data_IF_839227042577
#
_entry.id   IF_839227042577
#
_cell.length_a   1.000
_cell.length_b   1.000
_cell.length_c   1.000
_cell.angle_alpha   90.00
_cell.angle_beta   90.00
_cell.angle_gamma   90.00
#
_symmetry.space_group_name_H-M   'P 1'
#
loop_
_entity.id
_entity.type
_entity.pdbx_description
1 polymer ?
#
# COMPACT_ATOMS: atom_id res chain seq x y z
N UNK A 1 5.50 -37.88 -18.16
CA UNK A 1 5.09 -36.53 -18.95
C UNK A 1 3.47 -35.55 -17.54
N UNK A 2 4.44 -35.15 -16.48
CA UNK A 2 3.70 -34.51 -14.89
C UNK A 2 2.63 -33.62 -15.67
N UNK A 3 1.45 -34.03 -15.49
CA UNK A 3 0.38 -32.81 -15.56
C UNK A 3 0.66 -31.87 -14.49
N UNK A 4 1.17 -30.32 -15.11
CA UNK A 4 1.55 -29.51 -14.26
C UNK A 4 0.18 -28.96 -13.37
N UNK A 5 0.34 -29.17 -12.09
CA UNK A 5 -1.08 -28.80 -11.39
C UNK A 5 -1.93 -28.11 -11.74
N UNK A 6 -2.72 -28.37 -10.92
CA UNK A 6 -4.53 -28.07 -11.84
C UNK A 6 -4.47 -26.20 -11.77
N UNK A 7 -4.49 -25.67 -12.48
CA UNK A 7 -5.20 -24.24 -12.32
C UNK A 7 -6.20 -24.39 -11.67
N UNK A 8 -6.70 -23.63 -11.08
CA UNK A 8 -8.07 -23.40 -10.43
C UNK A 8 -8.74 -22.84 -11.55
N UNK A 9 -9.70 -23.06 -12.13
CA UNK A 9 -10.65 -22.38 -13.29
C UNK A 9 -11.86 -21.62 -12.83
N UNK A 10 -11.65 -21.62 -11.47
CA UNK A 10 -12.50 -20.58 -10.51
C UNK A 10 -12.20 -19.06 -10.37
N UNK A 11 -12.96 -18.47 -10.37
CA UNK A 11 -12.14 -16.82 -9.93
C UNK A 11 -11.63 -16.94 -8.46
N UNK A 12 -10.41 -16.05 -8.70
CA UNK A 12 -9.59 -15.87 -7.89
C UNK A 12 -9.05 -14.35 -7.00
N UNK A 13 -9.67 -14.04 -5.68
CA UNK A 13 -9.95 -13.02 -5.20
C UNK A 13 -8.58 -12.50 -4.81
N UNK A 14 -7.87 -11.80 -5.00
CA UNK A 14 -7.15 -11.12 -4.14
C UNK A 14 -7.32 -9.67 -3.15
N UNK A 15 -7.16 -9.47 -2.03
CA UNK A 15 -7.81 -8.74 -1.07
C UNK A 15 -6.82 -8.56 -0.20
N UNK A 16 -5.90 -7.00 0.45
CA UNK A 16 -5.38 -7.43 1.51
C UNK A 16 -6.53 -7.71 2.93
N UNK A 17 -5.76 -8.59 3.65
CA UNK A 17 -6.57 -9.14 4.99
C UNK A 17 -7.26 -7.76 5.55
N UNK A 18 -8.29 -7.89 6.48
CA UNK A 18 -8.53 -6.95 7.50
C UNK A 18 -7.44 -6.73 8.62
N UNK A 19 -7.04 -7.55 9.10
CA UNK A 19 -6.01 -7.62 9.92
C UNK A 19 -4.67 -6.64 9.74
N UNK A 20 -3.89 -6.87 8.63
CA UNK A 20 -3.21 -6.38 8.47
C UNK A 20 -3.71 -4.46 7.68
N UNK A 21 -5.12 -4.33 7.14
CA UNK A 21 -5.54 -2.93 6.78
C UNK A 21 -6.15 -2.32 8.26
N UNK A 22 -6.47 -3.00 9.43
CA UNK A 22 -6.56 -2.86 10.78
C UNK A 22 -5.21 -2.59 11.28
N UNK A 23 -4.20 -2.89 11.43
CA UNK A 23 -3.04 -2.86 11.53
C UNK A 23 -1.89 -1.39 11.00
N UNK A 24 -2.29 -1.36 10.01
CA UNK A 24 -2.05 0.51 8.85
C UNK A 24 -2.54 1.18 9.80
N UNK A 25 -4.01 1.18 9.89
CA UNK A 25 -4.76 2.03 10.22
C UNK A 25 -4.53 2.47 12.24
N UNK A 26 -4.19 1.15 12.89
CA UNK A 26 -3.98 1.45 14.38
C UNK A 26 -2.36 2.69 14.12
N UNK A 27 -1.57 2.42 13.14
CA UNK A 27 -0.11 2.57 13.36
C UNK A 27 -0.28 4.46 12.70
N UNK A 28 -1.12 4.34 12.05
CA UNK A 28 -1.21 5.60 11.70
C UNK A 28 -2.40 6.87 12.87
N UNK A 29 -3.24 5.85 13.53
CA UNK A 29 -3.80 6.72 14.66
C UNK A 29 -2.85 6.53 15.69
N UNK A 30 -1.72 5.48 16.10
CA UNK A 30 -0.87 6.02 16.87
C UNK A 30 0.06 6.85 17.44
N UNK A 31 0.40 7.35 15.87
CA UNK A 31 1.10 8.29 15.19
C UNK A 31 0.56 9.75 15.85
N UNK A 32 -0.95 9.69 15.15
CA UNK A 32 -1.24 10.88 15.77
C UNK A 32 -1.78 11.15 17.28
N UNK A 33 -1.98 10.03 17.83
CA UNK A 33 -2.28 10.49 19.00
C UNK A 33 -1.12 10.82 19.50
N UNK A 34 0.19 9.63 19.57
CA UNK A 34 1.96 10.46 20.13
C UNK A 34 1.75 11.95 19.73
N UNK A 35 1.04 12.73 18.12
CA UNK A 35 1.99 14.23 17.85
C UNK A 35 0.57 14.79 18.68
N UNK A 36 -0.16 14.41 19.51
CA UNK A 36 -1.35 15.30 20.11
C UNK A 36 -0.89 15.33 21.50
N UNK A 37 -0.40 14.14 22.14
CA UNK A 37 0.09 14.20 23.70
C UNK A 37 1.55 14.66 24.01
N UNK A 38 2.65 14.39 22.66
CA UNK A 38 3.78 14.66 22.85
C UNK A 38 4.24 16.13 23.73
N UNK A 39 3.27 17.13 22.84
CA UNK A 39 3.45 18.58 22.96
C UNK A 39 3.08 19.22 24.75
N UNK A 40 2.12 18.39 25.24
CA UNK A 40 2.04 18.46 26.59
C UNK A 40 3.10 17.55 27.68
N UNK A 41 3.65 16.44 27.40
CA UNK A 41 4.29 15.99 28.10
C UNK A 41 5.68 16.73 27.71
N UNK A 42 5.76 17.57 26.83
CA UNK A 42 6.99 18.51 26.49
C UNK A 42 7.10 19.95 27.24
N UNK A 43 5.88 20.70 27.08
CA UNK A 43 5.25 21.95 27.93
C UNK A 43 5.81 21.60 29.53
N UNK A 44 4.96 20.09 30.01
CA UNK A 44 5.25 19.60 31.69
C UNK A 44 6.66 19.76 31.80
N UNK A 45 7.60 18.99 30.95
CA UNK A 45 9.09 19.23 31.41
C UNK A 45 9.66 20.21 31.39
N UNK A 46 9.52 21.80 30.51
CA UNK A 46 9.86 23.20 30.24
C UNK A 46 9.57 23.95 31.03
N UNK A 47 8.17 23.68 31.53
CA UNK A 47 7.91 24.28 32.99
C UNK A 47 9.03 24.07 34.53
N UNK A 48 8.99 22.55 34.66
CA UNK A 48 10.02 22.33 35.53
C UNK A 48 11.36 22.52 35.63
N UNK A 49 12.28 22.99 34.65
CA UNK A 49 13.39 23.26 34.15
C UNK A 49 13.79 24.55 34.51
N UNK A 50 14.85 24.99 34.72
CA UNK A 50 15.37 26.07 34.82
C UNK A 50 16.13 26.78 33.74
N UNK A 51 15.52 26.77 32.32
CA UNK A 51 16.53 27.27 31.03
C UNK A 51 15.78 28.23 30.71
N UNK A 52 16.54 29.48 29.96
CA UNK A 52 16.45 30.17 29.27
C UNK A 52 14.94 30.45 28.80
N UNK A 53 14.56 32.04 28.61
CA UNK A 53 13.51 32.22 28.01
C UNK A 53 13.08 31.76 26.20
N UNK A 54 14.77 32.31 26.14
CA UNK A 54 14.60 32.28 24.52
C UNK A 54 15.31 30.96 23.71
N UNK A 55 16.06 29.60 24.98
CA UNK A 55 16.32 28.24 24.82
C UNK A 55 14.22 27.59 24.56
N UNK A 56 13.60 27.84 25.58
CA UNK A 56 12.06 27.48 25.51
C UNK A 56 11.27 27.76 24.59
N UNK A 57 11.74 28.79 23.88
CA UNK A 57 10.88 29.22 22.45
C UNK A 57 11.46 28.67 21.44
N UNK A 58 12.77 28.01 21.16
CA UNK A 58 13.65 27.28 20.35
C UNK A 58 12.80 25.87 20.05
N UNK A 59 13.15 25.38 21.78
CA UNK A 59 12.52 23.94 21.69
C UNK A 59 10.78 23.42 21.49
N UNK A 60 10.60 24.66 21.99
CA UNK A 60 8.76 24.76 21.71
C UNK A 60 8.29 24.81 20.33
N UNK A 61 9.06 25.46 19.67
CA UNK A 61 8.66 25.44 17.72
C UNK A 61 9.39 24.06 17.05
N UNK A 62 10.65 23.52 17.83
CA UNK A 62 10.95 22.30 17.03
C UNK A 62 10.10 21.07 17.36
N UNK A 63 9.77 21.20 18.45
CA UNK A 63 8.61 20.71 19.17
C UNK A 63 7.01 20.58 18.50
N UNK A 64 6.75 21.82 18.50
CA UNK A 64 5.34 22.02 17.77
C UNK A 64 5.70 21.22 15.83
N UNK A 65 6.66 21.71 15.43
CA UNK A 65 7.27 21.64 14.14
C UNK A 65 6.85 19.96 14.05
N UNK A 66 7.70 19.47 14.62
CA UNK A 66 7.96 17.71 14.62
C UNK A 66 6.65 17.37 14.79
N UNK A 67 6.11 17.69 15.70
CA UNK A 67 4.75 17.04 16.17
C UNK A 67 3.56 16.84 14.88
N UNK A 68 3.58 18.40 14.07
CA UNK A 68 2.92 18.50 13.14
C UNK A 68 3.28 17.74 12.03
N UNK A 69 4.24 17.30 11.62
CA UNK A 69 5.18 16.55 10.67
C UNK A 69 4.50 15.04 10.95
N UNK A 70 4.92 14.44 12.04
CA UNK A 70 4.34 13.44 12.71
C UNK A 70 2.72 12.86 12.75
N UNK A 71 2.18 14.29 12.84
CA UNK A 71 0.67 13.92 13.02
C UNK A 71 -0.02 13.98 11.42
N UNK A 72 0.73 14.31 10.31
CA UNK A 72 0.75 14.47 9.55
C UNK A 72 0.80 13.19 8.65
N UNK A 73 2.28 12.39 8.65
CA UNK A 73 2.45 11.43 8.37
C UNK A 73 0.90 10.37 8.68
N UNK A 74 1.15 10.34 10.32
CA UNK A 74 0.03 9.83 10.72
C UNK A 74 -1.44 9.36 10.21
N UNK A 75 -1.91 10.89 9.57
CA UNK A 75 -3.03 10.82 8.89
C UNK A 75 -2.91 10.36 7.73
N UNK A 76 -1.84 10.40 7.09
CA UNK A 76 -1.40 9.81 5.55
C UNK A 76 -1.70 7.99 5.55
N UNK A 77 -0.50 7.72 6.65
CA UNK A 77 -1.11 5.98 6.96
C UNK A 77 -2.38 5.59 7.04
N UNK A 78 -3.25 6.40 8.10
CA UNK A 78 -4.40 6.13 8.55
C UNK A 78 -5.40 6.14 7.32
N UNK A 79 -5.20 6.99 6.68
CA UNK A 79 -6.15 7.37 5.13
C UNK A 79 -6.03 6.31 4.18
N UNK A 80 -4.33 5.96 4.00
CA UNK A 80 -3.80 5.11 3.10
C UNK A 80 -4.57 3.80 3.32
N UNK A 81 -3.99 3.04 4.88
CA UNK A 81 -5.47 1.75 5.97
C UNK A 81 -6.67 1.91 5.62
N UNK A 82 -6.99 3.01 5.30
CA UNK A 82 -9.05 3.09 5.07
C UNK A 82 -8.91 2.79 3.32
N UNK A 83 -8.59 3.34 2.40
CA UNK A 83 -8.13 2.85 1.12
C UNK A 83 -7.81 1.88 0.77
N UNK A 84 -6.79 1.07 1.45
CA UNK A 84 -6.60 -0.56 0.98
C UNK A 84 -7.67 -1.52 1.35
N UNK A 85 -8.44 -1.26 2.26
CA UNK A 85 -9.59 -2.23 2.29
C UNK A 85 -11.08 -2.26 0.57
N UNK A 86 -10.40 -1.44 0.05
CA UNK A 86 -11.19 -1.43 -1.26
C UNK A 86 -10.70 -2.07 -2.34
N UNK A 87 -9.19 -2.22 -2.49
CA UNK A 87 -8.38 -2.86 -3.27
C UNK A 87 -8.86 -4.12 -3.17
N UNK A 88 -8.87 -4.76 -4.62
CA UNK A 88 -9.41 -5.74 -4.96
C UNK A 88 -8.82 -6.35 -6.67
N UNK A 89 -8.16 -7.10 -6.77
CA UNK A 89 -7.98 -8.10 -7.76
C UNK A 89 -8.52 -9.50 -7.85
N UNK A 90 -9.40 -9.58 -8.76
CA UNK A 90 -9.88 -10.52 -9.28
C UNK A 90 -9.52 -11.25 -10.50
N UNK A 91 -9.23 -12.75 -10.39
CA UNK A 91 -8.57 -13.29 -11.69
C UNK A 91 -10.27 -14.17 -11.98
N UNK A 92 -10.31 -13.32 -12.95
CA UNK A 92 -11.81 -14.18 -13.93
C UNK A 92 -11.32 -15.29 -14.99
N UNK A 93 -12.10 -16.05 -15.88
CA UNK A 93 -11.38 -16.80 -16.87
C UNK A 93 -11.18 -16.17 -17.78
N UNK A 94 -11.39 -15.36 -18.09
CA UNK A 94 -11.20 -14.81 -19.43
C UNK A 94 -10.04 -13.34 -19.64
N UNK A 95 -9.96 -13.32 -18.13
CA UNK A 95 -9.20 -11.64 -17.48
C UNK A 95 -9.25 -11.06 -16.38
N UNK A 96 -7.80 -10.30 -15.84
CA UNK A 96 -8.10 -9.52 -14.12
C UNK A 96 -8.40 -8.62 -14.46
N UNK A 97 -9.78 -8.80 -13.44
CA UNK A 97 -10.45 -7.35 -12.86
C UNK A 97 -9.41 -6.49 -11.59
N UNK A 98 -9.01 -5.17 -12.20
CA UNK A 98 -8.54 -4.80 -10.53
C UNK A 98 -10.10 -3.57 -10.23
N UNK A 99 -9.70 -3.86 -9.20
CA UNK A 99 -10.72 -2.35 -8.59
C UNK A 99 -9.58 -1.57 -7.58
N UNK A 100 -9.18 -0.79 -7.64
CA UNK A 100 -8.33 0.16 -7.60
C UNK A 100 -9.60 1.96 -6.79
N UNK A 101 -8.50 2.77 -5.61
CA UNK A 101 -9.43 3.86 -5.84
C UNK A 101 -10.24 3.67 -4.33
N UNK A 102 -10.50 5.17 -3.68
CA UNK A 102 -11.55 5.55 -2.74
C UNK A 102 -13.04 4.47 -3.42
N UNK A 103 -14.04 4.39 -2.00
CA UNK A 103 -15.19 3.79 -1.88
C UNK A 103 -16.10 4.31 -2.40
N UNK A 104 -15.94 5.88 -2.71
CA UNK A 104 -17.25 6.69 -3.67
C UNK A 104 -16.79 6.80 -4.75
N UNK A 105 -15.44 6.65 -5.75
CA UNK A 105 -15.21 6.25 -6.78
C UNK A 105 -14.25 5.84 -7.58
N UNK A 106 -14.36 3.95 -7.20
CA UNK A 106 -13.55 2.87 -7.61
C UNK A 106 -13.17 3.12 -8.82
N UNK A 107 -11.64 3.22 -9.29
CA UNK A 107 -11.45 3.02 -10.33
C UNK A 107 -11.20 1.32 -10.90
N UNK A 108 -12.33 0.56 -11.73
CA UNK A 108 -12.20 -0.54 -12.27
C UNK A 108 -11.21 -0.69 -14.02
N UNK A 109 -10.80 -1.73 -13.75
CA UNK A 109 -9.95 -1.45 -14.91
C UNK A 109 -10.07 -3.22 -15.35
N UNK A 110 -10.34 -3.59 -16.55
CA UNK A 110 -10.18 -5.07 -16.54
C UNK A 110 -9.40 -5.36 -18.01
N UNK A 111 -8.36 -6.24 -17.81
CA UNK A 111 -7.61 -6.90 -18.49
C UNK A 111 -7.51 -7.76 -19.46
N UNK A 112 -7.68 -7.92 -20.70
CA UNK A 112 -8.01 -10.03 -20.89
C UNK A 112 -6.82 -10.26 -20.86
N UNK A 113 -6.87 -11.57 -20.69
CA UNK A 113 -5.18 -12.10 -21.05
C UNK A 113 -4.05 -12.36 -21.99
N UNK A 114 -5.20 -12.10 -23.50
CA UNK A 114 -4.59 -12.33 -24.21
C UNK A 114 -4.43 -11.18 -24.89
N UNK A 115 -4.40 -10.02 -24.12
CA UNK A 115 -4.22 -8.97 -24.66
C UNK A 115 -2.46 -8.73 -23.47
N UNK A 116 -2.14 -8.96 -22.56
CA UNK A 116 -1.05 -9.37 -21.73
C UNK A 116 0.22 -9.84 -22.80
N UNK A 117 1.28 -8.90 -22.79
CA UNK A 117 2.11 -9.11 -23.22
C UNK A 117 3.55 -9.56 -22.10
N UNK A 118 3.53 -9.04 -20.84
CA UNK A 118 4.54 -8.70 -20.07
C UNK A 118 3.87 -8.60 -18.90
N UNK A 119 4.58 -9.53 -17.93
CA UNK A 119 4.21 -9.36 -16.12
C UNK A 119 5.48 -9.61 -15.91
N UNK A 120 5.82 -8.01 -14.96
CA UNK A 120 6.69 -7.46 -14.84
C UNK A 120 6.95 -7.96 -12.79
N UNK A 121 7.83 -7.98 -12.27
CA UNK A 121 8.08 -8.08 -10.68
C UNK A 121 8.95 -7.29 -10.38
N UNK A 122 9.56 -6.75 -9.35
CA UNK A 122 10.81 -5.95 -8.51
C UNK A 122 10.32 -5.97 -7.25
N UNK A 123 11.19 -5.52 -6.18
CA UNK A 123 11.20 -5.88 -5.33
C UNK A 123 12.57 -4.66 -4.31
N UNK A 124 12.72 -3.66 -4.72
CA UNK A 124 13.46 -2.33 -4.40
C UNK A 124 13.12 -2.57 -2.78
N UNK A 125 14.67 -3.00 -2.38
CA UNK A 125 14.38 -2.88 -0.44
C UNK A 125 13.30 -3.39 -0.06
N UNK A 126 12.29 -2.99 0.64
CA UNK A 126 11.25 -3.65 1.25
C UNK A 126 9.79 -3.82 0.82
N UNK A 127 9.75 -2.52 -1.00
CA UNK A 127 8.16 -2.25 -1.47
C UNK A 127 8.33 -3.34 -2.80
N UNK A 128 7.59 -4.63 -2.84
CA UNK A 128 6.82 -5.17 -4.12
C UNK A 128 6.14 -4.09 -4.71
N UNK A 129 6.77 -4.47 -6.20
CA UNK A 129 6.41 -3.27 -7.11
C UNK A 129 5.90 -4.90 -8.19
N UNK A 130 4.75 -4.28 -8.91
CA UNK A 130 4.65 -5.18 -10.12
C UNK A 130 3.86 -4.50 -11.26
N UNK A 131 3.65 -5.11 -12.41
CA UNK A 131 3.01 -4.21 -13.71
C UNK A 131 2.86 -5.26 -14.75
N UNK A 132 1.61 -4.94 -15.48
CA UNK A 132 1.08 -5.87 -16.42
C UNK A 132 1.05 -4.64 -17.49
N UNK A 133 1.64 -5.44 -19.34
CA UNK A 133 1.84 -4.71 -19.73
C UNK A 133 1.33 -4.89 -21.54
N UNK A 134 0.18 -4.45 -21.93
CA UNK A 134 -0.74 -5.42 -22.38
C UNK A 134 -0.06 -4.52 -24.40
N UNK A 135 -0.82 -5.72 -24.95
CA UNK A 135 0.14 -5.23 -26.71
C UNK A 135 -0.34 -3.84 -27.31
N UNK A 136 -1.38 -3.07 -26.94
CA UNK A 136 -1.63 -1.85 -27.31
C UNK A 136 -0.46 -0.68 -26.31
N UNK A 137 0.55 -1.33 -25.67
CA UNK A 137 1.23 -0.19 -25.01
C UNK A 137 0.68 0.16 -23.77
N UNK A 138 -0.06 -0.02 -22.84
CA UNK A 138 -1.49 0.30 -21.83
C UNK A 138 -0.27 -0.51 -20.95
N UNK A 139 0.14 0.19 -19.57
CA UNK A 139 0.73 -0.21 -18.00
C UNK A 139 0.24 -0.16 -16.91
N UNK A 140 -0.08 -1.16 -16.23
CA UNK A 140 -0.99 -0.88 -15.28
C UNK A 140 0.12 -1.78 -14.28
N UNK A 141 0.38 -0.49 -13.27
CA UNK A 141 1.21 -0.46 -12.19
C UNK A 141 0.63 -0.85 -11.08
N UNK A 142 0.94 -1.53 -9.78
CA UNK A 142 0.77 -1.63 -8.60
C UNK A 142 1.98 -1.87 -7.60
N UNK A 143 1.59 -1.97 -6.50
CA UNK A 143 2.69 -2.39 -5.14
C UNK A 143 2.35 -3.01 -4.51
N UNK A 144 3.54 -3.20 -3.24
CA UNK A 144 3.03 -3.83 -1.43
C UNK A 144 1.84 -2.98 -0.73
N UNK A 145 1.58 -1.20 -1.28
CA UNK A 145 0.73 -0.32 -0.72
C UNK A 145 -0.33 -1.37 -1.63
N UNK A 146 -0.75 -1.30 -2.41
CA UNK A 146 -2.54 -1.40 -3.11
C UNK A 146 -2.73 -3.29 -2.62
N UNK A 147 -1.69 -4.51 -2.59
CA UNK A 147 -1.62 -5.67 -2.83
C UNK A 147 -0.41 -6.12 -1.78
N UNK A 148 -0.76 -6.47 -0.29
CA UNK A 148 0.22 -7.28 0.07
C UNK A 148 0.85 -8.43 -0.08
N UNK A 149 -0.01 -8.90 -1.25
CA UNK A 149 0.37 -10.26 -2.07
C UNK A 149 0.84 -9.97 -3.37
N UNK A 150 1.52 -9.34 -3.78
CA UNK A 150 1.79 -8.38 -5.07
C UNK A 150 2.99 -9.43 -5.81
N UNK A 151 3.63 -10.00 -5.84
CA UNK A 151 4.25 -11.27 -6.32
C UNK A 151 3.29 -12.35 -6.19
N UNK A 152 2.43 -13.14 -5.35
CA UNK A 152 1.40 -14.02 -5.84
C UNK A 152 0.53 -13.33 -6.48
N UNK A 153 0.20 -12.26 -7.14
CA UNK A 153 -1.05 -11.95 -7.42
C UNK A 153 -0.12 -12.14 -9.00
N UNK A 154 0.60 -10.52 -9.22
CA UNK A 154 1.90 -11.34 -10.36
C UNK A 154 1.89 -12.48 -10.95
N UNK A 155 2.39 -13.50 -10.26
CA UNK A 155 2.62 -14.95 -10.59
C UNK A 155 1.26 -15.66 -11.21
N UNK A 156 0.08 -15.22 -10.49
CA UNK A 156 -1.27 -16.05 -11.41
C UNK A 156 -1.88 -15.61 -12.09
N UNK A 157 -1.37 -14.10 -12.55
CA UNK A 157 -1.83 -13.21 -14.00
C UNK A 157 -0.77 -13.62 -14.95
N UNK A 158 0.35 -13.74 -14.83
CA UNK A 158 1.43 -14.40 -15.31
C UNK A 158 1.07 -15.96 -15.81
N UNK A 159 0.97 -16.69 -15.05
CA UNK A 159 0.27 -17.99 -15.28
C UNK A 159 -0.75 -18.37 -16.08
N UNK A 160 -2.01 -17.27 -16.07
CA UNK A 160 -2.95 -17.30 -16.65
C UNK A 160 -3.22 -16.74 -17.98
N UNK A 161 -2.11 -15.93 -18.42
CA UNK A 161 -1.78 -15.27 -19.63
C UNK A 161 -0.38 -15.91 -20.24
N UNK A 162 -0.14 -17.64 -19.85
CA UNK A 162 0.92 -18.27 -20.46
C UNK A 162 2.09 -17.33 -20.44
N UNK A 163 2.54 -16.70 -19.83
CA UNK A 163 3.59 -16.11 -19.36
C UNK A 163 4.55 -16.46 -18.39
N UNK A 164 5.53 -16.02 -18.93
CA UNK A 164 6.87 -16.32 -17.52
C UNK A 164 6.50 -14.85 -16.86
N UNK A 165 6.76 -14.89 -15.26
CA UNK A 165 6.86 -13.47 -14.69
C UNK A 165 8.38 -13.20 -14.77
N UNK A 166 8.40 -12.10 -15.39
CA UNK A 166 9.95 -11.14 -15.50
C UNK A 166 10.41 -10.57 -14.23
N UNK A 167 11.53 -10.47 -13.73
CA UNK A 167 12.22 -9.81 -13.02
C UNK A 167 12.49 -8.60 -13.36
N UNK A 168 12.52 -7.38 -13.01
CA UNK A 168 13.20 -6.08 -13.02
C UNK A 168 14.13 -5.95 -12.68
N UNK A 169 15.38 -5.32 -12.73
CA UNK A 169 16.80 -5.27 -12.20
C UNK A 169 15.84 -3.93 -11.75
#
# INVERSE_FOLDING_TARGET
>A
MENPAGATTGPQVFRNSRAFTALVRFIGFFMMAAALLFPFAAAWKMIHTQESAGQRTKEAVVIVLGCALVGLFGLGIWAQGDSMKFYEATLEPEGVRFQLGFKKAPKVTVIPYGSIVLVNYKMPMNTAYASVVTGDGTTLKWSSYEFFRTKTLAKAIASRAGLELKAMD
#
